data_IF_480093647581
#
_entry.id   IF_480093647581
#
_cell.length_a   1.000
_cell.length_b   1.000
_cell.length_c   1.000
_cell.angle_alpha   90.00
_cell.angle_beta   90.00
_cell.angle_gamma   90.00
#
_symmetry.space_group_name_H-M   'P 1'
#
loop_
_entity.id
_entity.type
_entity.pdbx_description
1 polymer ?
#
# COMPACT_ATOMS: atom_id res chain seq x y z
N UNK A 1 14.97 3.87 -0.37
CA UNK A 1 14.15 3.50 0.62
C UNK A 1 12.52 4.00 0.76
N UNK A 2 11.70 3.13 -0.10
CA UNK A 2 10.73 3.63 -0.58
C UNK A 2 9.28 3.10 -0.20
N UNK A 3 9.05 2.40 1.18
CA UNK A 3 8.11 2.52 1.91
C UNK A 3 6.94 3.70 1.52
N UNK A 4 7.34 4.77 2.39
CA UNK A 4 6.67 5.88 2.40
C UNK A 4 5.47 6.35 0.88
N UNK A 5 5.71 5.76 -0.16
CA UNK A 5 5.05 6.35 -0.99
C UNK A 5 4.71 4.89 -1.77
N UNK A 6 4.50 3.92 -0.87
CA UNK A 6 3.50 2.85 -1.09
C UNK A 6 2.45 3.03 0.13
N UNK A 7 2.24 3.95 1.06
CA UNK A 7 0.90 3.96 1.82
C UNK A 7 0.23 5.01 1.56
N UNK A 8 -1.06 4.75 1.91
CA UNK A 8 -2.22 5.85 1.50
C UNK A 8 -1.26 7.14 2.24
N UNK A 9 -1.86 7.65 1.67
CA UNK A 9 -1.67 9.63 1.93
C UNK A 9 -3.19 10.06 2.96
N UNK A 10 -3.79 9.09 3.06
CA UNK A 10 -5.40 9.68 3.71
C UNK A 10 -6.02 8.51 4.55
N UNK A 11 -5.80 8.42 5.67
CA UNK A 11 -6.36 7.48 6.51
C UNK A 11 -6.51 7.78 8.02
N UNK A 12 -7.10 6.65 8.53
CA UNK A 12 -7.36 6.45 10.31
C UNK A 12 -6.01 6.23 10.33
N UNK A 13 -5.21 5.06 9.55
CA UNK A 13 -4.09 4.47 9.60
C UNK A 13 -2.25 5.58 10.12
N UNK A 14 -2.36 7.02 9.33
CA UNK A 14 -1.89 7.58 8.76
C UNK A 14 -0.78 8.10 10.17
N UNK A 15 -1.75 8.13 11.66
CA UNK A 15 -0.65 8.71 12.78
C UNK A 15 0.24 7.68 12.76
N UNK A 16 -0.09 6.20 12.61
CA UNK A 16 0.75 5.32 12.75
C UNK A 16 1.77 4.93 12.07
N UNK A 17 1.37 5.27 10.70
CA UNK A 17 2.55 4.72 9.77
C UNK A 17 3.69 6.05 10.03
N UNK A 18 2.90 7.26 9.91
CA UNK A 18 3.75 8.83 10.63
C UNK A 18 5.10 7.77 11.66
N UNK A 19 4.57 7.81 13.27
CA UNK A 19 5.33 7.13 13.85
C UNK A 19 6.06 6.14 13.83
N UNK A 20 5.39 5.01 13.04
CA UNK A 20 6.82 4.06 12.80
C UNK A 20 7.56 5.01 11.38
N UNK A 21 7.73 5.83 11.02
CA UNK A 21 8.62 6.21 9.72
C UNK A 21 9.63 7.05 10.64
N UNK A 22 9.00 7.61 11.30
CA UNK A 22 9.80 8.56 12.47
C UNK A 22 10.98 7.71 13.15
N UNK A 23 10.67 6.07 13.94
CA UNK A 23 11.04 5.47 14.33
C UNK A 23 11.73 4.70 13.96
N UNK A 24 11.73 4.42 12.33
CA UNK A 24 12.69 3.86 11.36
C UNK A 24 13.60 5.00 11.16
N UNK A 25 13.30 5.88 10.87
CA UNK A 25 14.45 6.70 10.66
C UNK A 25 15.73 6.95 11.95
N UNK A 26 15.17 7.37 13.27
CA UNK A 26 15.74 7.27 13.79
C UNK A 26 16.25 6.20 14.69
N UNK A 27 15.81 4.86 14.26
CA UNK A 27 16.65 3.71 14.57
C UNK A 27 17.84 3.67 13.48
N UNK A 28 17.47 4.06 12.19
CA UNK A 28 18.69 3.55 11.10
C UNK A 28 20.20 4.57 11.62
N UNK A 29 19.30 6.04 11.86
CA UNK A 29 20.43 6.87 12.15
C UNK A 29 21.40 6.36 13.71
N UNK A 30 20.87 5.90 14.19
CA UNK A 30 21.52 5.04 15.23
C UNK A 30 21.93 3.26 15.38
N UNK A 31 22.29 3.42 14.33
CA UNK A 31 22.47 1.58 13.42
C UNK A 31 21.79 0.40 14.08
N UNK A 32 20.68 0.85 14.63
CA UNK A 32 19.83 -0.29 15.46
C UNK A 32 19.19 -0.93 13.68
N UNK A 33 19.60 -1.28 12.97
CA UNK A 33 19.57 -1.98 12.01
C UNK A 33 18.61 -3.40 12.50
N UNK A 34 18.53 -4.25 13.32
CA UNK A 34 17.85 -5.40 13.37
C UNK A 34 16.29 -4.34 13.61
N UNK A 35 16.43 -4.27 14.51
CA UNK A 35 14.95 -3.44 15.17
C UNK A 35 14.52 -2.60 14.13
N UNK A 36 15.07 -1.54 12.83
CA UNK A 36 14.89 -0.88 12.18
C UNK A 36 13.79 -2.03 10.82
N UNK A 37 14.75 -3.06 10.64
CA UNK A 37 13.93 -4.09 9.71
C UNK A 37 12.71 -4.44 10.36
N UNK A 38 12.38 -4.61 11.68
CA UNK A 38 10.91 -5.05 11.96
C UNK A 38 10.33 -3.74 12.02
N UNK A 39 10.55 -2.65 12.09
CA UNK A 39 9.18 -1.15 12.04
C UNK A 39 9.38 -1.09 10.61
N UNK A 40 10.21 -1.63 9.42
CA UNK A 40 10.05 -1.32 8.28
C UNK A 40 9.28 -2.59 7.76
N UNK A 41 9.48 -3.59 8.41
CA UNK A 41 7.84 -5.05 8.01
C UNK A 41 6.60 -4.36 8.67
N UNK A 42 6.65 -3.95 9.65
CA UNK A 42 5.03 -3.57 10.32
C UNK A 42 4.57 -2.34 8.83
N UNK A 43 5.16 -1.53 8.52
CA UNK A 43 5.21 -0.60 7.31
C UNK A 43 4.53 -1.38 5.78
N UNK A 44 5.37 -2.61 5.75
CA UNK A 44 5.21 -3.32 4.62
C UNK A 44 3.77 -4.04 4.67
N UNK A 45 3.40 -4.47 6.25
CA UNK A 45 2.57 -5.13 6.91
C UNK A 45 1.24 -4.23 6.30
N UNK A 46 1.48 -2.97 6.85
CA UNK A 46 0.40 -1.62 6.28
C UNK A 46 0.03 -1.83 4.75
N UNK A 47 1.16 -1.54 4.04
CA UNK A 47 0.97 -2.01 3.03
C UNK A 47 -0.31 -2.78 2.11
N UNK A 48 0.23 -4.03 2.35
CA UNK A 48 -0.46 -5.16 2.30
C UNK A 48 -1.37 -5.21 2.17
N UNK A 49 -2.08 -5.05 3.69
CA UNK A 49 -3.39 -4.55 4.32
C UNK A 49 -4.33 -3.50 3.61
N UNK A 50 -3.83 -2.31 3.57
CA UNK A 50 -4.10 -1.06 2.52
C UNK A 50 -4.39 -1.59 1.92
N UNK A 51 -3.74 -2.59 0.67
CA UNK A 51 -3.72 -3.07 -0.91
C UNK A 51 -5.08 -4.28 -0.80
N UNK A 52 -5.52 -5.25 0.14
CA UNK A 52 -6.66 -5.92 0.78
C UNK A 52 -7.72 -4.72 0.76
N UNK A 53 -7.82 -3.95 1.60
CA UNK A 53 -8.53 -3.01 1.84
C UNK A 53 -9.13 -2.69 0.57
N UNK A 54 -8.60 -1.99 -0.10
CA UNK A 54 -8.53 -1.72 -1.62
C UNK A 54 -9.30 -2.32 -2.51
N UNK A 55 -9.51 -4.02 -2.41
CA UNK A 55 -9.66 -5.00 -2.89
C UNK A 55 -11.42 -4.94 -2.51
N UNK A 56 -11.39 -4.67 -1.60
CA UNK A 56 -12.97 -5.01 -0.97
C UNK A 56 -13.83 -4.41 -1.72
N UNK A 57 -13.14 -2.97 -2.17
CA UNK A 57 -14.08 -1.77 -2.33
C UNK A 57 -13.90 -2.07 -3.86
N UNK A 58 -13.15 -1.94 -4.78
CA UNK A 58 -12.63 -1.89 -6.06
C UNK A 58 -12.99 -3.28 -6.42
N UNK A 59 -13.27 -4.71 -5.86
CA UNK A 59 -13.37 -6.18 -6.05
C UNK A 59 -14.35 -6.87 -5.25
N UNK A 60 -15.84 -6.09 -4.73
CA UNK A 60 -16.05 -6.11 -4.08
C UNK A 60 -17.01 -7.72 -4.23
N UNK A 61 -17.34 -8.15 -5.25
CA UNK A 61 -18.11 -9.43 -4.90
C UNK A 61 -16.80 -10.85 -5.60
N UNK A 62 -15.80 -10.64 -5.87
CA UNK A 62 -14.52 -11.27 -5.29
C UNK A 62 -14.05 -11.06 -4.07
N UNK A 63 -14.01 -10.28 -3.45
CA UNK A 63 -13.84 -10.12 -1.85
C UNK A 63 -14.72 -10.92 -0.71
N UNK A 64 -15.73 -10.53 -1.03
CA UNK A 64 -17.02 -11.67 -0.70
C UNK A 64 -16.82 -13.07 -1.13
N UNK A 65 -16.86 -13.34 -1.77
CA UNK A 65 -16.26 -14.84 -2.49
C UNK A 65 -15.39 -15.16 -1.54
N UNK A 66 -13.69 -14.65 -1.82
CA UNK A 66 -12.90 -15.13 -1.14
C UNK A 66 -13.12 -15.31 0.34
N UNK A 67 -13.89 -13.99 0.68
CA UNK A 67 -14.39 -14.81 2.84
C UNK A 67 -14.80 -15.93 3.16
N UNK A 68 -15.60 -16.29 1.84
CA UNK A 68 -16.53 -17.79 2.22
C UNK A 68 -15.26 -18.43 1.90
N UNK A 69 -14.48 -18.49 1.63
CA UNK A 69 -13.33 -19.48 0.80
C UNK A 69 -12.06 -19.32 2.51
N UNK A 70 -11.57 -18.48 2.49
CA UNK A 70 -10.78 -18.04 3.70
C UNK A 70 -11.17 -18.18 4.58
N UNK A 71 -11.84 -19.41 5.23
CA UNK A 71 -11.85 -19.66 6.44
C UNK A 71 -11.28 -19.39 7.43
N UNK A 72 -11.20 -18.56 8.07
CA UNK A 72 -10.41 -17.91 9.06
C UNK A 72 -10.87 -17.90 10.38
N UNK A 73 -10.69 -18.34 11.84
CA UNK A 73 -11.04 -18.74 12.68
C UNK A 73 -10.98 -17.24 13.63
N UNK A 74 -10.12 -16.82 13.43
CA UNK A 74 -9.44 -15.27 14.11
C UNK A 74 -9.90 -14.01 13.59
N UNK A 75 -10.96 -13.60 12.35
CA UNK A 75 -11.57 -12.65 12.21
C UNK A 75 -12.45 -12.98 11.34
N UNK A 76 -14.35 -12.66 11.91
CA UNK A 76 -15.42 -14.00 11.29
C UNK A 76 -15.40 -12.58 10.02
N UNK A 77 -15.99 -13.77 8.98
CA UNK A 77 -16.37 -12.94 7.65
C UNK A 77 -17.82 -11.76 7.96
N UNK A 78 -18.17 -11.81 9.21
CA UNK A 78 -19.19 -10.25 9.03
C UNK A 78 -18.23 -9.05 9.62
N UNK A 79 -17.18 -9.69 10.13
CA UNK A 79 -15.86 -8.54 10.42
C UNK A 79 -15.31 -8.26 9.42
N UNK A 80 -14.65 -9.17 8.32
CA UNK A 80 -14.13 -8.58 7.45
C UNK A 80 -14.54 -8.17 6.22
N UNK A 81 -16.16 -8.23 6.22
CA UNK A 81 -17.11 -7.45 5.50
C UNK A 81 -17.24 -6.14 5.76
N UNK A 82 -17.15 -6.12 6.76
CA UNK A 82 -17.70 -4.46 7.62
C UNK A 82 -15.82 -4.16 7.74
N UNK A 83 -14.66 -4.58 7.47
CA UNK A 83 -13.52 -3.87 8.11
C UNK A 83 -13.66 -2.21 7.48
N UNK A 84 -13.54 -1.44 7.84
CA UNK A 84 -12.99 0.25 7.26
C UNK A 84 -11.53 0.34 7.73
N UNK A 85 -11.07 0.02 8.40
CA UNK A 85 -9.55 0.49 8.55
C UNK A 85 -8.44 -0.74 7.88
N UNK A 86 -7.63 -0.80 7.58
CA UNK A 86 -6.49 -1.59 7.36
C UNK A 86 -6.15 -2.84 8.25
N UNK A 87 -5.99 -2.16 9.88
CA UNK A 87 -5.78 -2.82 11.20
C UNK A 87 -6.96 -3.63 11.29
N UNK A 88 -8.26 -3.40 11.06
CA UNK A 88 -9.46 -4.82 11.34
C UNK A 88 -8.92 -5.91 10.49
N UNK A 89 -7.48 -6.30 9.70
CA UNK A 89 -7.32 -7.26 9.46
C UNK A 89 -6.31 -8.35 10.16
N UNK A 90 -5.79 -7.06 10.97
CA UNK A 90 -4.20 -7.80 12.31
C UNK A 90 -4.61 -8.68 13.06
N UNK A 91 -6.15 -9.09 13.30
CA UNK A 91 -6.15 -10.45 14.04
C UNK A 91 -5.73 -11.87 13.23
N UNK A 92 -6.13 -11.52 11.46
CA UNK A 92 -5.39 -12.55 10.99
C UNK A 92 -3.82 -13.04 10.51
N UNK A 93 -3.24 -14.43 10.76
CA UNK A 93 -2.10 -14.55 11.18
C UNK A 93 -1.75 -13.95 9.34
N UNK A 94 -0.07 -13.01 9.00
CA UNK A 94 -0.06 -12.50 8.14
C UNK A 94 0.42 -13.32 6.86
N UNK A 95 1.14 -14.80 6.95
CA UNK A 95 1.68 -15.32 6.35
C UNK A 95 0.30 -16.04 5.65
N UNK A 96 -0.77 -16.40 6.34
CA UNK A 96 -2.31 -16.35 6.01
C UNK A 96 -2.90 -15.78 5.06
N UNK A 97 -2.66 -14.43 5.27
CA UNK A 97 -3.20 -12.84 5.38
C UNK A 97 -2.82 -12.74 3.40
N UNK A 98 -1.04 -13.19 3.14
CA UNK A 98 -0.66 -12.89 1.86
C UNK A 98 -1.87 -13.99 0.95
N UNK A 99 -2.54 -14.53 1.18
CA UNK A 99 -3.61 -15.42 0.11
C UNK A 99 -4.64 -14.24 -0.39
N UNK A 100 -4.61 -13.33 0.20
CA UNK A 100 -5.66 -12.18 -0.45
C UNK A 100 -5.25 -11.04 -1.39
N UNK A 101 -4.14 -11.63 -2.02
CA UNK A 101 -3.50 -10.81 -3.01
C UNK A 101 -3.58 -11.58 -4.31
N UNK A 102 -4.65 -12.57 -4.04
CA UNK A 102 -5.35 -12.90 -5.29
C UNK A 102 -6.16 -12.68 -5.57
N UNK A 103 -7.06 -11.53 -4.89
CA UNK A 103 -8.09 -10.87 -4.93
C UNK A 103 -7.08 -9.91 -6.36
N UNK A 104 -6.11 -9.95 -6.49
CA UNK A 104 -5.63 -8.90 -7.67
C UNK A 104 -4.83 -9.61 -8.59
N UNK A 105 -5.13 -11.21 -8.19
CA UNK A 105 -4.87 -12.01 -9.43
C UNK A 105 -3.44 -12.27 -9.34
N UNK A 106 -2.75 -12.32 -8.00
CA UNK A 106 -1.12 -12.60 -7.67
C UNK A 106 -0.96 -13.87 -8.12
N UNK A 107 0.39 -14.05 -8.15
CA UNK A 107 0.78 -15.52 -8.45
C UNK A 107 1.24 -16.27 -7.25
N UNK A 108 2.03 -17.37 -7.27
CA UNK A 108 2.16 -18.40 -6.04
C UNK A 108 3.22 -18.21 -5.75
N UNK A 109 4.32 -17.16 -6.67
CA UNK A 109 5.61 -16.88 -6.75
C UNK A 109 5.74 -15.90 -5.67
N UNK A 110 4.85 -14.16 -5.67
CA UNK A 110 4.54 -13.54 -5.03
C UNK A 110 4.03 -13.83 -3.97
N UNK A 111 3.40 -14.55 -3.49
CA UNK A 111 2.48 -14.88 -2.55
C UNK A 111 3.74 -15.94 -1.66
N UNK A 112 4.71 -16.60 -2.51
CA UNK A 112 5.70 -17.27 -1.26
C UNK A 112 6.71 -16.78 -1.35
N UNK A 113 7.00 -15.19 -1.61
CA UNK A 113 8.13 -13.74 -1.59
C UNK A 113 7.80 -13.42 -0.24
N UNK A 114 5.74 -12.70 -0.55
CA UNK A 114 5.41 -12.11 0.73
C UNK A 114 5.78 -12.83 2.09
N UNK A 115 5.63 -14.35 2.16
CA UNK A 115 5.75 -15.53 3.10
C UNK A 115 6.79 -15.61 3.14
N UNK A 116 7.85 -15.16 2.97
CA UNK A 116 9.07 -15.96 3.32
C UNK A 116 9.79 -14.46 3.88
N UNK A 117 9.02 -13.33 3.72
CA UNK A 117 8.99 -12.10 4.96
C UNK A 117 8.76 -12.32 5.82
N UNK A 118 7.74 -12.78 5.84
CA UNK A 118 7.09 -13.03 7.26
C UNK A 118 8.14 -13.46 7.98
N UNK A 119 8.64 -15.01 7.03
CA UNK A 119 8.73 -15.99 8.52
C UNK A 119 10.42 -15.37 8.68
N UNK A 120 11.01 -14.88 7.79
CA UNK A 120 12.47 -14.30 8.08
C UNK A 120 12.06 -13.24 9.58
N UNK A 121 11.22 -12.35 9.25
CA UNK A 121 10.94 -11.81 10.17
C UNK A 121 10.65 -12.92 11.63
N UNK A 122 9.80 -13.19 11.88
CA UNK A 122 9.48 -14.21 12.74
C UNK A 122 10.39 -15.11 12.92
N UNK A 123 11.42 -15.65 12.49
CA UNK A 123 12.38 -16.31 12.33
C UNK A 123 13.63 -14.96 13.49
N UNK A 124 13.58 -14.17 13.22
CA UNK A 124 14.68 -12.87 13.82
C UNK A 124 13.99 -12.11 15.11
N UNK A 125 12.39 -11.95 15.27
CA UNK A 125 11.89 -11.41 16.75
C UNK A 125 12.04 -12.85 17.63
N UNK A 126 12.45 -13.45 17.47
CA UNK A 126 12.56 -15.09 18.36
C UNK A 126 13.92 -14.43 19.40
N UNK A 127 13.85 -14.49 20.37
CA UNK A 127 15.50 -14.72 21.07
C UNK A 127 16.35 -16.14 21.06
N UNK A 128 16.26 -16.17 19.73
CA UNK A 128 17.11 -17.79 18.97
C UNK A 128 18.67 -17.29 18.53
N UNK A 129 19.13 -15.95 18.68
CA UNK A 129 20.13 -15.48 18.65
C UNK A 129 20.95 -14.94 16.93
N UNK A 130 19.96 -15.07 16.41
CA UNK A 130 19.59 -14.25 15.01
C UNK A 130 19.36 -12.73 14.87
N UNK A 131 20.60 -12.01 15.14
CA UNK A 131 20.78 -10.64 15.41
C UNK A 131 21.57 -10.18 14.20
N UNK A 132 21.14 -8.95 13.92
CA UNK A 132 21.17 -8.05 12.57
C UNK A 132 22.06 -6.57 12.90
N UNK A 133 23.38 -6.55 12.69
CA UNK A 133 24.20 -5.34 13.13
C UNK A 133 24.95 -4.92 11.71
N UNK A 134 24.78 -5.27 10.23
CA UNK A 134 25.36 -5.05 9.66
C UNK A 134 24.18 -4.58 8.49
N UNK A 135 24.64 -2.91 8.35
CA UNK A 135 24.48 -2.25 7.39
C UNK A 135 23.89 -2.84 6.37
N UNK A 136 24.99 -3.33 5.45
CA UNK A 136 24.72 -4.03 3.91
C UNK A 136 23.58 -5.12 3.90
N UNK A 137 23.45 -5.85 5.77
CA UNK A 137 22.10 -6.86 5.29
C UNK A 137 21.04 -6.37 5.43
N UNK A 138 20.99 -5.54 6.05
CA UNK A 138 20.06 -4.35 6.01
C UNK A 138 19.42 -3.37 4.87
N UNK A 139 20.43 -3.29 4.16
CA UNK A 139 20.13 -2.52 2.70
C UNK A 139 19.48 -3.56 1.60
N UNK A 140 20.07 -5.17 1.53
CA UNK A 140 19.69 -6.32 1.13
C UNK A 140 18.62 -6.32 0.90
N UNK A 141 18.19 -6.31 2.50
CA UNK A 141 16.84 -7.16 3.05
C UNK A 141 15.50 -5.76 2.48
N UNK A 142 16.27 -4.59 2.68
CA UNK A 142 15.29 -3.40 1.97
C UNK A 142 15.09 -2.95 0.76
N UNK A 143 15.89 -3.94 -0.08
CA UNK A 143 15.68 -4.08 -1.67
C UNK A 143 14.91 -5.29 -1.87
N UNK A 144 14.81 -6.39 -0.47
CA UNK A 144 14.14 -7.07 -1.01
C UNK A 144 12.52 -6.90 -1.01
N UNK A 145 12.21 -6.19 0.01
CA UNK A 145 11.18 -5.48 0.61
C UNK A 145 10.43 -4.49 -0.70
N UNK A 146 11.27 -3.53 -0.82
CA UNK A 146 11.14 -2.83 -2.38
C UNK A 146 10.51 -3.19 -3.47
N UNK A 147 11.39 -4.47 -3.78
CA UNK A 147 10.70 -4.72 -4.86
C UNK A 147 9.58 -5.89 -5.10
N UNK A 148 9.16 -6.36 -3.61
CA UNK A 148 7.82 -7.19 -3.40
C UNK A 148 7.03 -6.12 -3.09
N UNK A 149 7.04 -5.08 -2.68
CA UNK A 149 6.10 -3.53 -2.60
C UNK A 149 5.31 -3.51 -4.36
N UNK A 150 6.78 -3.18 -4.64
CA UNK A 150 6.94 -2.98 -6.42
C UNK A 150 5.74 -3.86 -7.22
N UNK A 151 6.08 -5.03 -7.09
CA UNK A 151 4.98 -6.03 -7.75
C UNK A 151 3.84 -6.25 -7.06
N UNK A 152 3.62 -5.62 -5.81
CA UNK A 152 2.19 -5.51 -5.43
C UNK A 152 1.40 -4.67 -5.72
N UNK A 153 2.34 -3.32 -5.73
CA UNK A 153 1.25 -2.48 -6.95
C UNK A 153 0.70 -2.53 -7.81
N UNK A 154 1.84 -3.04 -8.45
CA UNK A 154 1.80 -3.44 -10.38
C UNK A 154 0.35 -4.38 -10.33
N UNK A 155 -0.05 -5.38 -9.53
CA UNK A 155 -1.23 -6.25 -9.56
C UNK A 155 -2.30 -5.38 -9.52
N UNK A 156 -2.68 -3.94 -8.80
CA UNK A 156 -3.84 -3.43 -9.27
C UNK A 156 -3.97 -2.02 -10.15
N UNK A 157 -2.59 -2.03 -10.95
CA UNK A 157 -2.27 -0.56 -12.26
C UNK A 157 -3.87 -0.73 -12.56
N UNK A 158 -4.38 -1.24 -13.39
CA UNK A 158 -4.54 -1.55 -14.17
C UNK A 158 -6.72 -1.12 -13.81
N UNK A 159 -7.00 -1.56 -12.37
CA UNK A 159 -8.13 -0.95 -11.68
C UNK A 159 -7.87 0.17 -11.17
N UNK A 160 -6.47 0.84 -10.79
CA UNK A 160 -6.28 2.12 -10.44
C UNK A 160 -6.77 2.89 -12.04
N UNK A 161 -5.90 2.54 -12.79
CA UNK A 161 -6.50 2.92 -14.54
C UNK A 161 -7.97 3.11 -14.60
N UNK A 162 -8.84 2.13 -14.38
CA UNK A 162 -10.15 1.94 -14.31
C UNK A 162 -10.58 3.28 -13.95
N UNK A 163 -10.54 2.99 -12.28
CA UNK A 163 -11.24 4.26 -11.39
C UNK A 163 -10.47 5.48 -11.98
N UNK A 164 -9.58 6.02 -11.90
CA UNK A 164 -8.89 7.02 -12.50
C UNK A 164 -10.10 7.53 -13.91
N UNK A 165 -10.41 7.09 -14.49
CA UNK A 165 -11.30 7.13 -15.58
C UNK A 165 -12.56 7.30 -15.46
N UNK A 166 -13.08 6.85 -14.59
CA UNK A 166 -14.10 6.54 -14.22
C UNK A 166 -14.81 8.18 -13.14
N UNK A 167 -13.64 8.61 -12.26
CA UNK A 167 -13.27 9.58 -12.15
C UNK A 167 -13.47 10.77 -13.10
N UNK A 168 -12.89 11.07 -14.37
CA UNK A 168 -12.36 11.68 -14.89
C UNK A 168 -14.00 11.68 -16.03
N UNK A 169 -14.76 10.80 -16.04
CA UNK A 169 -16.27 10.64 -16.72
C UNK A 169 -16.75 11.50 -15.65
N UNK A 170 -17.04 11.35 -14.63
CA UNK A 170 -17.86 11.92 -13.59
C UNK A 170 -17.88 13.46 -13.35
N UNK A 171 -16.43 13.98 -13.66
CA UNK A 171 -16.19 15.93 -14.04
C UNK A 171 -17.31 16.07 -14.72
N UNK A 172 -18.59 16.37 -14.60
CA UNK A 172 -19.17 17.42 -15.36
C UNK A 172 -18.82 18.25 -15.49
N UNK A 173 -18.71 19.11 -16.99
CA UNK A 173 -19.28 20.70 -17.36
C UNK A 173 -17.76 21.07 -17.64
N UNK A 174 -17.31 22.31 -17.54
CA UNK A 174 -16.15 22.82 -17.61
C UNK A 174 -15.56 23.53 -16.14
N UNK A 175 -16.20 23.00 -15.05
CA UNK A 175 -15.52 23.78 -13.59
C UNK A 175 -14.24 22.97 -13.47
N UNK A 176 -13.15 24.06 -13.19
CA UNK A 176 -12.32 23.86 -12.52
C UNK A 176 -12.06 22.36 -11.51
N UNK A 177 -11.10 21.64 -11.83
CA UNK A 177 -10.74 20.71 -10.86
C UNK A 177 -9.72 21.18 -9.35
N UNK A 178 -10.20 20.79 -8.47
CA UNK A 178 -9.39 21.50 -7.47
C UNK A 178 -8.76 20.38 -6.53
N UNK A 179 -7.22 20.69 -5.92
CA UNK A 179 -6.67 20.09 -5.02
C UNK A 179 -8.01 18.84 -3.56
N UNK A 180 -8.91 19.72 -3.35
CA UNK A 180 -9.56 19.16 -2.26
C UNK A 180 -10.70 18.51 -3.16
N UNK A 181 -10.88 18.31 -4.41
CA UNK A 181 -11.82 17.71 -5.20
C UNK A 181 -11.36 16.27 -5.29
N UNK A 182 -9.93 16.34 -5.23
CA UNK A 182 -9.05 15.02 -5.44
C UNK A 182 -8.86 14.53 -4.57
N UNK A 183 -8.58 15.25 -3.88
CA UNK A 183 -8.39 14.33 -2.15
C UNK A 183 -9.45 13.52 -1.80
N UNK A 184 -11.08 14.08 -1.59
CA UNK A 184 -12.22 13.76 -1.24
C UNK A 184 -12.77 12.59 -1.72
N UNK A 185 -12.49 12.80 -3.36
CA UNK A 185 -13.62 11.71 -4.26
C UNK A 185 -12.80 11.00 -4.67
N UNK A 186 -11.46 11.66 -4.80
CA UNK A 186 -10.57 10.00 -5.22
C UNK A 186 -9.70 9.62 -4.28
N UNK A 187 -8.80 10.64 -3.65
CA UNK A 187 -7.78 9.83 -3.20
C UNK A 187 -8.17 9.30 -1.57
N UNK A 188 -9.05 9.95 -0.68
CA UNK A 188 -8.99 9.36 0.43
C UNK A 188 -10.03 8.13 0.04
N UNK A 189 -11.03 8.24 -0.38
CA UNK A 189 -12.03 7.05 -0.67
C UNK A 189 -11.23 5.89 -1.11
N UNK A 190 -10.46 6.15 -2.34
CA UNK A 190 -9.47 4.76 -2.95
C UNK A 190 -8.20 4.50 -1.74
N UNK A 191 -7.66 5.43 -1.13
CA UNK A 191 -6.76 4.84 -0.28
C UNK A 191 -5.29 5.25 -0.83
N UNK A 192 -5.46 5.99 -2.14
CA UNK A 192 -4.27 5.91 -2.72
C UNK A 192 -2.94 7.19 -1.92
N UNK A 193 -1.74 6.16 -2.31
CA UNK A 193 -0.67 6.49 -2.25
C UNK A 193 -0.03 6.98 -2.97
N UNK A 194 1.35 8.15 -3.22
CA UNK A 194 2.81 8.64 -3.68
C UNK A 194 2.22 7.65 -5.19
N UNK A 195 2.64 6.43 -4.78
CA UNK A 195 3.11 5.72 -6.10
C UNK A 195 2.02 5.56 -7.07
N UNK A 196 0.64 5.17 -6.22
CA UNK A 196 -0.43 5.33 -6.99
C UNK A 196 -1.04 6.89 -7.66
N UNK A 197 -0.81 8.23 -7.22
CA UNK A 197 -0.06 9.71 -8.21
C UNK A 197 0.37 9.47 -9.03
N UNK A 198 1.52 8.73 -8.91
CA UNK A 198 2.62 8.90 -10.04
C UNK A 198 1.99 8.19 -11.05
N UNK A 199 1.49 6.97 -11.07
CA UNK A 199 0.69 5.76 -11.87
C UNK A 199 -0.54 7.08 -12.86
N UNK A 200 -1.26 7.62 -11.55
CA UNK A 200 -2.18 8.70 -12.24
C UNK A 200 -1.76 9.60 -13.41
N UNK A 201 -0.77 10.41 -12.93
CA UNK A 201 0.40 11.51 -13.89
C UNK A 201 0.59 10.84 -14.97
N UNK A 202 0.95 9.70 -15.17
CA UNK A 202 1.46 9.06 -16.20
C UNK A 202 0.43 8.77 -17.08
N UNK A 203 -0.71 8.54 -17.04
CA UNK A 203 -1.95 8.86 -17.29
C UNK A 203 -2.79 9.67 -18.19
N UNK A 204 -2.00 11.08 -17.77
CA UNK A 204 -2.93 12.26 -17.44
C UNK A 204 -2.46 12.89 -19.33
N UNK A 205 -3.21 12.91 -20.32
CA UNK A 205 -2.68 13.11 -21.63
C UNK A 205 -2.98 14.55 -21.37
N UNK A 206 -1.84 15.70 -22.06
CA UNK A 206 -1.76 17.18 -22.14
C UNK A 206 -3.16 17.97 -22.29
N UNK A 207 -3.69 16.92 -23.78
CA UNK A 207 -5.05 17.31 -25.12
C UNK A 207 -6.08 17.86 -24.10
N UNK A 208 -6.60 17.26 -23.03
CA UNK A 208 -7.81 17.41 -21.88
C UNK A 208 -7.45 18.28 -20.67
N UNK A 209 -8.49 19.14 -20.40
CA UNK A 209 -8.24 19.97 -19.88
C UNK A 209 -8.32 19.97 -18.05
N UNK A 210 -8.89 18.40 -17.94
CA UNK A 210 -9.28 18.45 -16.52
C UNK A 210 -7.63 17.49 -16.17
N UNK A 211 -7.01 16.56 -17.58
CA UNK A 211 -5.75 16.11 -17.38
C UNK A 211 -4.71 17.02 -16.93
N UNK A 212 -4.93 17.60 -17.83
CA UNK A 212 -3.77 19.36 -17.23
C UNK A 212 -3.81 19.99 -16.08
N UNK A 213 -5.07 19.81 -15.60
CA UNK A 213 -5.24 20.48 -14.30
C UNK A 213 -4.93 19.98 -13.51
N UNK A 214 -5.29 18.31 -13.16
CA UNK A 214 -4.87 17.18 -12.53
C UNK A 214 -3.16 17.18 -12.23
N UNK A 215 -2.82 16.94 -13.42
CA UNK A 215 -1.08 17.21 -13.64
C UNK A 215 -0.42 17.96 -13.09
N UNK A 216 -0.94 19.83 -12.91
CA UNK A 216 -0.85 20.00 -12.43
C UNK A 216 -0.73 20.42 -10.76
N UNK A 217 -2.07 19.99 -10.47
CA UNK A 217 -2.02 19.68 -8.69
C UNK A 217 -0.76 18.37 -8.11
N UNK A 218 -1.09 17.50 -9.27
CA UNK A 218 0.03 16.50 -8.56
C UNK A 218 1.54 17.25 -8.84
N UNK A 219 1.94 17.40 -9.63
CA UNK A 219 3.06 18.59 -9.52
C UNK A 219 3.12 19.61 -8.06
N UNK A 220 2.34 20.40 -8.45
CA UNK A 220 2.79 22.32 -7.33
C UNK A 220 2.07 21.13 -5.97
N UNK A 221 1.20 20.29 -5.51
CA UNK A 221 0.71 19.76 -4.21
C UNK A 221 2.17 18.56 -3.51
N UNK A 222 1.69 17.98 -4.53
CA UNK A 222 2.47 16.74 -4.06
C UNK A 222 3.65 15.89 -4.95
N UNK A 223 4.45 16.86 -5.55
CA UNK A 223 5.72 17.07 -5.76
C UNK A 223 5.79 15.89 -6.88
N UNK A 224 5.22 15.38 -7.53
CA UNK A 224 4.65 14.24 -8.52
C UNK A 224 5.53 15.28 -10.03
N UNK A 225 6.36 14.50 -10.70
CA UNK A 225 7.05 14.21 -12.03
C UNK A 225 7.86 15.17 -11.94
N UNK A 226 8.34 16.01 -11.24
CA UNK A 226 9.40 16.24 -10.98
C UNK A 226 11.10 15.48 -11.22
N UNK A 227 11.73 15.61 -11.99
CA UNK A 227 12.99 15.16 -11.88
C UNK A 227 13.56 15.44 -10.87
N UNK A 228 13.85 14.27 -10.12
CA UNK A 228 14.60 14.17 -9.34
C UNK A 228 16.44 14.49 -9.12
#
# INVERSE_FOLDING_TARGET
MEVERYLSLYGSENAYTSQLIEDLYFLIQNEHYHQALNVYHLLFMTVVYQTVLKARDWRTQKFEDATILINDRDLSRKEMLAATSAFDFSKIPESRFMEFLRLFDADDTLIGDCKKLVKDRNDRSHANGNYFSDSQLFEDKIIEYDRIMERIQNLYRDYLTEIFNEYLHDLEGDEAVTRNDLELYLMTPHKLSIFDLECMYDLCDSALKSHTEIKGILQLDYGIGEEA
#
